data_IF_545094890066
#
_entry.id   IF_545094890066
#
_cell.length_a   1.000
_cell.length_b   1.000
_cell.length_c   1.000
_cell.angle_alpha   90.00
_cell.angle_beta   90.00
_cell.angle_gamma   90.00
#
_symmetry.space_group_name_H-M   'P 1'
#
loop_
_entity.id
_entity.type
_entity.pdbx_description
1 polymer ?
#
# COMPACT_ATOMS: atom_id res chain seq x y z
N UNK A 1 11.07 -16.66 24.19
CA UNK A 1 10.01 -16.90 23.05
C UNK A 1 10.14 -15.34 22.73
N UNK A 2 10.57 -14.95 21.33
CA UNK A 2 10.42 -13.93 20.57
C UNK A 2 8.66 -13.65 20.66
N UNK A 3 8.17 -12.48 21.34
CA UNK A 3 6.77 -12.05 21.22
C UNK A 3 6.15 -12.33 19.83
N UNK A 4 5.35 -13.15 20.07
CA UNK A 4 4.38 -13.12 18.31
C UNK A 4 4.12 -12.09 18.02
N UNK A 5 3.46 -11.26 19.27
CA UNK A 5 2.98 -9.93 18.49
C UNK A 5 4.12 -9.05 18.34
N UNK A 6 5.24 -8.84 18.88
CA UNK A 6 6.91 -8.10 18.84
C UNK A 6 6.72 -7.76 17.56
N UNK A 7 7.11 -9.43 17.15
CA UNK A 7 7.90 -9.72 15.47
C UNK A 7 6.29 -9.42 14.31
N UNK A 8 5.02 -9.63 14.82
CA UNK A 8 4.47 -8.93 13.92
C UNK A 8 4.17 -7.68 13.53
N UNK A 9 4.40 -6.91 14.92
CA UNK A 9 4.71 -5.11 14.76
C UNK A 9 6.07 -4.64 14.12
N UNK A 10 7.17 -5.21 14.35
CA UNK A 10 8.14 -5.18 13.66
C UNK A 10 8.26 -5.32 12.14
N UNK A 11 7.42 -6.61 11.36
CA UNK A 11 7.29 -6.61 10.40
C UNK A 11 6.34 -5.89 9.73
N UNK A 12 5.19 -5.73 10.50
CA UNK A 12 4.00 -4.84 9.85
C UNK A 12 4.69 -3.68 9.43
N UNK A 13 5.23 -2.94 9.95
CA UNK A 13 5.66 -1.27 10.71
C UNK A 13 7.07 -1.32 8.95
N UNK A 14 7.78 -2.71 8.88
CA UNK A 14 8.74 -2.21 8.00
C UNK A 14 7.77 -2.21 6.80
N UNK A 15 7.00 -2.99 6.11
CA UNK A 15 6.52 -3.68 4.93
C UNK A 15 5.65 -2.43 4.77
N UNK A 16 4.62 -1.73 5.78
CA UNK A 16 3.87 -0.98 5.66
C UNK A 16 4.69 0.60 5.21
N UNK A 17 5.72 0.84 6.04
CA UNK A 17 6.63 2.01 5.28
C UNK A 17 7.01 1.99 3.77
N UNK A 18 7.69 0.61 3.58
CA UNK A 18 8.31 0.41 2.69
C UNK A 18 6.92 0.69 1.06
N UNK A 19 6.11 0.20 1.51
CA UNK A 19 4.49 0.08 0.43
C UNK A 19 4.28 1.65 0.17
N UNK A 20 4.15 2.31 1.51
CA UNK A 20 4.07 4.32 1.43
C UNK A 20 4.77 4.81 0.45
N UNK A 21 6.53 4.19 0.77
CA UNK A 21 7.15 5.12 -0.39
C UNK A 21 7.34 4.54 -1.27
N UNK A 22 7.28 3.57 -1.93
CA UNK A 22 6.70 2.90 -3.05
C UNK A 22 5.21 3.55 -4.01
N UNK A 23 4.32 3.88 -3.35
CA UNK A 23 3.27 4.29 -4.05
C UNK A 23 3.74 5.88 -3.86
N UNK A 24 4.55 6.26 -3.20
CA UNK A 24 5.22 7.85 -3.03
C UNK A 24 5.69 8.19 -4.54
N UNK A 25 6.51 7.07 -5.05
CA UNK A 25 7.28 6.86 -6.07
C UNK A 25 6.59 6.73 -7.48
N UNK A 26 5.56 6.16 -7.32
CA UNK A 26 4.75 5.89 -8.37
C UNK A 26 4.02 7.03 -8.31
N UNK A 27 3.86 7.96 -7.71
CA UNK A 27 3.45 9.69 -7.63
C UNK A 27 3.90 10.29 -8.51
N UNK A 28 5.60 10.11 -8.37
CA UNK A 28 5.87 11.37 -8.73
C UNK A 28 6.13 10.90 -10.55
N UNK A 29 5.61 9.52 -10.65
CA UNK A 29 5.51 9.49 -12.38
C UNK A 29 4.58 10.18 -12.71
N UNK A 30 3.26 10.90 -12.13
CA UNK A 30 2.42 12.20 -12.77
C UNK A 30 3.35 13.32 -13.38
N UNK A 31 4.66 13.00 -13.09
CA UNK A 31 5.45 14.19 -13.82
C UNK A 31 5.36 14.48 -15.30
N UNK A 32 4.38 14.54 -16.08
CA UNK A 32 4.13 14.76 -17.75
C UNK A 32 5.30 15.07 -18.41
N UNK A 33 6.35 16.33 -17.98
CA UNK A 33 7.38 16.73 -18.34
C UNK A 33 8.62 15.93 -18.77
N UNK A 34 8.46 14.89 -17.42
CA UNK A 34 9.57 13.87 -17.73
C UNK A 34 9.44 12.34 -18.32
N UNK A 35 7.94 12.53 -17.93
CA UNK A 35 7.11 10.94 -18.87
C UNK A 35 6.07 11.09 -19.60
N UNK A 36 5.93 10.22 -20.48
CA UNK A 36 4.68 9.90 -20.85
C UNK A 36 3.85 8.70 -21.37
N UNK A 37 2.63 8.84 -20.83
CA UNK A 37 1.67 8.36 -20.34
C UNK A 37 0.38 8.22 -20.45
N UNK A 38 -0.58 7.54 -21.01
CA UNK A 38 -2.03 7.17 -21.07
C UNK A 38 -2.74 7.18 -19.72
N UNK A 39 -3.92 7.58 -20.20
CA UNK A 39 -5.17 7.69 -18.90
C UNK A 39 -5.45 6.26 -18.76
N UNK A 40 -4.98 5.06 -19.73
CA UNK A 40 -5.24 3.69 -19.39
C UNK A 40 -3.90 2.77 -18.86
N UNK A 41 -3.03 3.34 -18.91
CA UNK A 41 -1.57 3.21 -18.25
C UNK A 41 -1.87 3.71 -16.59
N UNK A 42 -2.36 4.76 -16.15
CA UNK A 42 -2.75 4.98 -14.92
C UNK A 42 -3.90 4.26 -14.48
N UNK A 43 -5.09 4.02 -15.38
CA UNK A 43 -5.65 3.02 -14.76
C UNK A 43 -5.75 1.75 -14.66
N UNK A 44 -4.75 1.60 -15.27
CA UNK A 44 -3.98 -0.50 -15.24
C UNK A 44 -3.02 -0.30 -13.93
N UNK A 45 -2.61 0.85 -13.71
CA UNK A 45 -1.44 0.88 -12.48
C UNK A 45 -2.26 0.71 -11.01
N UNK A 46 -3.42 1.91 -10.84
CA UNK A 46 -4.00 2.08 -9.84
C UNK A 46 -5.07 0.74 -9.63
N UNK A 47 -5.59 0.11 -10.23
CA UNK A 47 -6.43 -1.11 -10.36
C UNK A 47 -5.40 -2.57 -9.90
N UNK A 48 -4.45 -2.11 -10.57
CA UNK A 48 -3.21 -3.69 -9.92
C UNK A 48 -2.95 -3.33 -8.33
N UNK A 49 -2.63 -1.96 -7.85
CA UNK A 49 -2.61 -1.63 -6.54
C UNK A 49 -3.75 -1.92 -5.59
N UNK A 50 -4.93 -1.75 -6.13
CA UNK A 50 -6.04 -1.53 -5.46
C UNK A 50 -6.36 -3.28 -5.07
N UNK A 51 -6.45 -3.85 -6.34
CA UNK A 51 -6.75 -5.56 -6.32
C UNK A 51 -5.71 -6.19 -5.32
N UNK A 52 -4.23 -6.03 -4.85
CA UNK A 52 -3.37 -6.55 -4.15
C UNK A 52 -3.72 -5.79 -2.65
N UNK A 53 -4.05 -4.81 -2.70
CA UNK A 53 -4.67 -4.39 -1.03
C UNK A 53 -5.67 -4.59 -0.71
N UNK A 54 -7.08 -5.18 -1.45
CA UNK A 54 -8.02 -5.83 -1.20
C UNK A 54 -7.82 -7.62 -1.41
N UNK A 55 -6.63 -8.05 -1.65
CA UNK A 55 -6.41 -9.24 -1.68
C UNK A 55 -5.77 -9.95 -0.03
N UNK A 56 -4.56 -8.57 0.31
CA UNK A 56 -3.97 -8.47 1.68
C UNK A 56 -5.00 -8.52 2.43
N UNK A 57 -6.37 -7.40 2.52
CA UNK A 57 -7.13 -6.91 3.55
C UNK A 57 -8.05 -8.41 3.70
N UNK A 58 -8.49 -9.24 2.70
CA UNK A 58 -9.37 -10.38 2.36
C UNK A 58 -8.77 -11.66 3.95
N UNK A 59 -7.12 -11.55 3.78
CA UNK A 59 -6.70 -12.13 4.25
C UNK A 59 -6.64 -11.98 6.10
N UNK A 60 -7.07 -10.66 6.68
CA UNK A 60 -7.50 -10.74 7.50
C UNK A 60 -9.04 -10.67 8.30
N UNK A 61 -9.92 -10.99 7.22
CA UNK A 61 -11.26 -11.38 7.84
C UNK A 61 -11.91 -11.04 7.47
N UNK A 62 -11.83 -9.59 6.67
CA UNK A 62 -13.13 -8.33 6.21
C UNK A 62 -14.06 -8.87 7.40
N UNK A 63 -13.95 -6.94 8.27
CA UNK A 63 -14.90 -6.71 9.31
C UNK A 63 -14.59 -5.11 9.01
N UNK A 64 -16.05 -4.60 8.01
CA UNK A 64 -15.09 -2.88 7.72
C UNK A 64 -15.49 -2.39 8.80
N UNK A 65 -14.29 -1.21 8.76
CA UNK A 65 -14.28 0.25 9.80
C UNK A 65 -13.39 0.89 9.55
N UNK A 66 -13.53 1.82 8.38
CA UNK A 66 -12.85 3.14 8.28
C UNK A 66 -12.62 3.88 9.34
N UNK A 67 -10.68 4.18 9.40
CA UNK A 67 -10.29 5.14 9.83
C UNK A 67 -9.01 5.70 8.97
N UNK A 68 -8.81 7.02 8.55
CA UNK A 68 -7.46 7.31 8.36
C UNK A 68 -7.23 8.21 9.17
N UNK A 69 -5.43 7.80 9.56
CA UNK A 69 -4.93 8.35 10.27
C UNK A 69 -3.72 7.55 10.21
N UNK A 70 -2.40 7.96 10.57
CA UNK A 70 -0.89 7.82 10.54
C UNK A 70 -1.05 6.53 10.82
N UNK A 71 -0.51 5.55 10.16
CA UNK A 71 -0.84 3.72 11.05
C UNK A 71 0.58 3.55 12.20
N UNK A 72 0.21 3.14 13.05
CA UNK A 72 1.05 2.64 14.30
C UNK A 72 0.33 1.79 14.73
N UNK A 73 1.10 0.31 15.19
CA UNK A 73 1.15 -0.84 15.66
C UNK A 73 1.10 -1.08 16.88
#
# INVERSE_FOLDING_TARGET
MKDKRESFVRLAEARVNRALKDIRLIGNLSNKSAYSYTEEDVKKMFRALQREIEFARSKFGDGDSSGSGDFKL
#
